data_IF_546368375752
#
_entry.id   IF_546368375752
#
_cell.length_a   1.000
_cell.length_b   1.000
_cell.length_c   1.000
_cell.angle_alpha   90.00
_cell.angle_beta   90.00
_cell.angle_gamma   90.00
#
_symmetry.space_group_name_H-M   'P 1'
#
loop_
_entity.id
_entity.type
_entity.pdbx_description
1 polymer ?
#
# COMPACT_ATOMS: atom_id res chain seq x y z
N UNK A 1 -23.40 -17.56 23.48
CA UNK A 1 -22.81 -16.89 22.47
C UNK A 1 -21.73 -17.99 21.75
N UNK A 2 -22.34 -18.33 20.84
CA UNK A 2 -21.53 -19.34 20.05
C UNK A 2 -20.60 -18.71 18.86
N UNK A 3 -19.28 -18.67 19.07
CA UNK A 3 -18.40 -18.31 17.86
C UNK A 3 -18.00 -19.49 16.95
N UNK A 4 -18.80 -19.30 15.62
CA UNK A 4 -18.30 -19.31 14.72
C UNK A 4 -17.38 -18.83 14.00
N UNK A 5 -15.87 -19.80 14.49
CA UNK A 5 -14.73 -19.54 13.63
C UNK A 5 -14.01 -20.02 12.50
N UNK A 6 -15.51 -20.30 11.62
CA UNK A 6 -14.52 -21.11 10.04
C UNK A 6 -13.95 -19.89 10.17
N UNK A 7 -12.62 -20.13 10.02
CA UNK A 7 -11.45 -20.14 8.96
C UNK A 7 -11.43 -20.83 8.16
N UNK A 8 -12.13 -20.81 6.89
CA UNK A 8 -11.95 -21.42 5.33
C UNK A 8 -10.32 -21.36 5.00
N UNK A 9 -9.90 -21.98 5.04
CA UNK A 9 -8.34 -21.44 4.36
C UNK A 9 -9.14 -22.13 2.53
N UNK A 10 -10.26 -21.24 1.80
CA UNK A 10 -10.11 -21.75 0.55
C UNK A 10 -8.52 -21.77 0.00
N UNK A 11 -8.79 -23.86 -0.67
CA UNK A 11 -7.75 -24.57 -0.89
C UNK A 11 -7.22 -23.40 -2.37
N UNK A 12 -6.04 -23.21 -1.79
CA UNK A 12 -5.16 -22.65 -3.43
C UNK A 12 -4.57 -23.59 -3.90
N UNK A 13 -5.54 -24.52 -4.35
CA UNK A 13 -4.96 -25.74 -5.07
C UNK A 13 -4.64 -24.84 -6.83
N UNK A 14 -3.91 -24.24 -6.78
CA UNK A 14 -2.85 -23.72 -8.14
C UNK A 14 -1.63 -22.60 -7.49
N UNK A 15 -0.59 -23.25 -7.36
CA UNK A 15 0.74 -22.38 -7.91
C UNK A 15 1.07 -21.77 -6.59
N UNK A 16 2.66 -22.68 -5.96
CA UNK A 16 3.49 -21.67 -5.30
C UNK A 16 3.56 -22.46 -3.85
N UNK A 17 4.04 -23.64 -3.32
CA UNK A 17 4.62 -24.09 -2.45
C UNK A 17 4.40 -22.42 -1.32
N UNK A 18 3.56 -23.06 -0.18
CA UNK A 18 3.50 -21.70 0.94
C UNK A 18 4.60 -22.95 1.78
N UNK A 19 5.37 -22.60 2.26
CA UNK A 19 6.56 -23.20 3.18
C UNK A 19 6.19 -22.72 4.54
N UNK A 20 5.47 -23.64 5.00
CA UNK A 20 4.87 -23.65 6.54
C UNK A 20 4.92 -21.99 6.79
N UNK A 21 3.49 -22.26 7.48
CA UNK A 21 3.04 -21.53 8.45
C UNK A 21 3.09 -22.29 9.58
N UNK A 22 3.16 -21.47 10.50
CA UNK A 22 2.92 -22.03 11.94
C UNK A 22 2.39 -21.32 13.28
N UNK A 23 1.06 -22.22 13.17
CA UNK A 23 0.62 -21.65 14.65
C UNK A 23 1.46 -21.59 15.73
N UNK A 24 1.35 -20.98 16.55
CA UNK A 24 2.63 -20.84 18.19
C UNK A 24 1.24 -20.71 18.56
N UNK A 25 0.76 -21.77 19.25
CA UNK A 25 0.22 -21.85 20.44
C UNK A 25 1.06 -21.97 21.88
N UNK A 26 1.40 -20.82 22.07
CA UNK A 26 2.18 -20.88 23.08
C UNK A 26 1.65 -20.94 24.44
N UNK A 27 1.93 -21.67 25.33
CA UNK A 27 1.26 -22.23 26.20
C UNK A 27 1.13 -20.81 27.58
N UNK A 28 -0.09 -20.45 27.50
CA UNK A 28 -0.73 -19.47 28.45
C UNK A 28 -0.62 -17.90 27.75
N UNK A 29 -1.43 -17.92 26.53
CA UNK A 29 -2.56 -16.32 26.30
C UNK A 29 -3.98 -16.84 25.59
N UNK A 30 -4.94 -16.81 26.06
CA UNK A 30 -6.11 -17.15 25.41
C UNK A 30 -6.90 -16.38 24.84
N UNK A 31 -6.24 -14.98 24.23
CA UNK A 31 -6.37 -13.96 23.76
C UNK A 31 -5.97 -13.27 22.49
N UNK A 32 -4.89 -14.13 21.96
CA UNK A 32 -4.42 -13.63 20.67
C UNK A 32 -4.07 -15.16 19.64
N UNK A 33 -4.36 -14.42 18.32
CA UNK A 33 -4.38 -15.09 17.20
C UNK A 33 -3.79 -14.98 16.53
N UNK A 34 -2.51 -15.48 16.45
CA UNK A 34 -1.10 -15.21 16.10
C UNK A 34 -0.42 -16.10 14.79
N UNK A 35 -0.27 -15.32 13.21
CA UNK A 35 -0.27 -16.46 12.13
C UNK A 35 0.92 -16.09 11.42
N UNK A 36 2.54 -16.72 11.48
CA UNK A 36 3.42 -16.31 11.13
C UNK A 36 3.50 -17.16 9.74
N UNK A 37 3.77 -16.82 8.87
CA UNK A 37 3.59 -17.59 7.48
C UNK A 37 4.80 -16.99 6.42
N UNK A 38 5.31 -18.26 5.61
CA UNK A 38 6.77 -17.92 5.23
C UNK A 38 6.75 -18.07 3.89
N UNK A 39 6.77 -17.54 2.97
CA UNK A 39 6.73 -17.51 1.23
C UNK A 39 8.19 -17.80 0.55
N UNK A 40 8.23 -18.42 -0.23
CA UNK A 40 9.33 -18.78 -0.72
C UNK A 40 9.81 -17.65 -1.96
N UNK A 41 10.82 -17.47 -1.91
CA UNK A 41 11.87 -15.99 -3.07
C UNK A 41 12.23 -16.87 -4.55
N UNK A 42 11.98 -18.07 -4.82
CA UNK A 42 12.19 -19.46 -5.80
C UNK A 42 11.30 -18.66 -7.01
N UNK A 43 10.28 -18.07 -6.86
CA UNK A 43 9.38 -18.04 -8.03
C UNK A 43 7.97 -16.92 -7.46
N UNK A 44 8.02 -16.18 -9.26
CA UNK A 44 7.05 -14.99 -8.80
C UNK A 44 5.84 -15.75 -8.05
N UNK A 45 5.08 -14.71 -7.12
CA UNK A 45 3.99 -14.55 -6.69
C UNK A 45 3.08 -14.08 -6.80
N UNK A 46 1.99 -14.35 -6.46
CA UNK A 46 0.52 -13.92 -6.28
C UNK A 46 0.09 -13.40 -5.06
N UNK A 47 -0.20 -12.80 -4.17
CA UNK A 47 -0.30 -13.03 -3.07
C UNK A 47 -1.62 -11.86 -2.59
N UNK A 48 -2.56 -12.57 -2.37
CA UNK A 48 -4.31 -12.08 -1.67
C UNK A 48 -4.30 -12.19 -0.12
N UNK A 49 -4.66 -11.26 0.44
CA UNK A 49 -4.52 -11.26 1.73
C UNK A 49 -5.61 -10.72 2.20
N UNK A 50 -6.93 -11.37 2.87
CA UNK A 50 -8.15 -11.02 4.00
C UNK A 50 -8.40 -11.07 5.18
N UNK A 51 -8.60 -9.50 5.84
CA UNK A 51 -8.41 -9.61 6.70
C UNK A 51 -9.68 -9.05 7.67
N UNK A 52 -10.59 -9.55 8.28
CA UNK A 52 -11.85 -8.83 8.45
C UNK A 52 -11.08 -8.07 9.87
N UNK A 53 -10.96 -8.41 10.87
CA UNK A 53 -10.42 -7.44 11.45
C UNK A 53 -9.39 -8.28 12.37
N UNK A 54 -8.09 -6.72 12.98
CA UNK A 54 -6.29 -7.03 13.71
C UNK A 54 -5.76 -6.09 13.26
N UNK A 55 -4.66 -6.64 13.32
CA UNK A 55 -3.39 -6.44 12.95
C UNK A 55 -2.54 -7.27 11.83
N UNK A 56 -1.39 -6.82 11.46
CA UNK A 56 -0.83 -7.25 10.62
C UNK A 56 0.06 -6.54 10.21
N UNK A 57 1.32 -7.45 10.09
CA UNK A 57 2.84 -6.94 9.20
C UNK A 57 3.03 -8.49 8.78
N UNK A 58 2.98 -7.70 7.09
CA UNK A 58 4.16 -8.01 5.96
C UNK A 58 5.14 -7.97 5.31
N UNK A 59 6.17 -8.41 5.36
CA UNK A 59 7.38 -7.93 4.99
C UNK A 59 8.07 -8.98 4.01
N UNK A 60 7.34 -8.01 2.92
CA UNK A 60 8.00 -9.02 1.28
C UNK A 60 9.38 -8.76 0.75
N UNK A 61 10.05 -8.41 1.87
CA UNK A 61 11.55 -7.65 0.90
C UNK A 61 12.05 -8.77 0.34
N UNK A 62 12.75 -8.90 -0.70
CA UNK A 62 13.39 -9.84 -1.44
C UNK A 62 12.55 -11.16 -2.14
N UNK A 63 11.11 -10.90 -1.93
CA UNK A 63 10.61 -11.79 -2.53
C UNK A 63 10.02 -11.54 -4.09
N UNK A 64 9.85 -11.84 -4.93
CA UNK A 64 9.36 -12.15 -6.10
C UNK A 64 8.03 -11.81 -6.08
N UNK A 65 7.56 -10.90 -6.06
CA UNK A 65 6.22 -10.54 -5.84
C UNK A 65 5.30 -10.21 -7.17
N UNK A 66 4.71 -10.76 -8.15
CA UNK A 66 3.70 -9.91 -9.21
C UNK A 66 2.71 -9.38 -8.81
N UNK A 67 1.96 -9.58 -8.01
CA UNK A 67 0.77 -9.26 -7.96
C UNK A 67 0.37 -9.30 -6.06
N UNK A 68 -0.22 -8.14 -5.72
CA UNK A 68 -0.36 -8.10 -4.39
C UNK A 68 -1.82 -7.34 -4.01
N UNK A 69 -2.26 -8.35 -3.71
CA UNK A 69 -3.95 -7.50 -2.91
C UNK A 69 -4.15 -7.85 -1.83
N UNK A 70 -4.33 -6.80 -0.90
CA UNK A 70 -4.96 -7.03 0.50
C UNK A 70 -6.41 -6.24 1.05
N UNK A 71 -7.21 -6.68 1.15
CA UNK A 71 -8.57 -6.39 1.69
C UNK A 71 -8.71 -5.96 3.32
N UNK A 72 -8.70 -5.57 4.17
CA UNK A 72 -8.74 -5.12 5.34
C UNK A 72 -9.99 -4.41 5.87
N UNK A 73 -10.84 -5.51 6.56
CA UNK A 73 -12.31 -4.72 7.43
C UNK A 73 -12.08 -3.76 8.22
N UNK A 74 -11.45 -3.84 9.41
CA UNK A 74 -10.87 -3.23 10.93
C UNK A 74 -9.25 -3.90 11.54
N UNK A 75 -9.11 -2.84 10.46
CA UNK A 75 -7.42 -3.77 11.15
C UNK A 75 -6.15 -2.31 10.76
N UNK A 76 -4.95 -2.29 11.77
CA UNK A 76 -3.71 -1.86 11.80
C UNK A 76 -2.91 -2.99 10.80
N UNK A 77 -2.49 -2.51 9.74
CA UNK A 77 -1.49 -2.88 8.32
C UNK A 77 -0.54 -2.36 8.65
N UNK A 78 0.95 -2.91 8.50
CA UNK A 78 2.37 -2.72 7.64
C UNK A 78 2.60 -3.46 6.78
N UNK A 79 2.97 -2.52 5.54
CA UNK A 79 3.86 -3.77 4.48
C UNK A 79 4.61 -2.68 4.11
N UNK A 80 5.74 -3.89 3.98
CA UNK A 80 7.27 -3.62 3.75
C UNK A 80 7.85 -4.02 2.79
N UNK A 81 8.94 -3.50 2.10
CA UNK A 81 9.33 -3.72 0.84
C UNK A 81 11.20 -3.14 1.41
N UNK A 82 11.77 -3.52 2.17
CA UNK A 82 13.33 -2.55 2.46
C UNK A 82 14.18 -3.56 1.22
N UNK A 83 14.15 -4.83 0.71
CA UNK A 83 15.06 -4.83 -0.47
C UNK A 83 14.18 -5.03 -1.65
N UNK A 84 14.61 -4.84 -2.96
CA UNK A 84 14.05 -4.89 -4.07
C UNK A 84 13.68 -5.91 -4.59
N UNK A 85 11.53 -6.15 -5.31
CA UNK A 85 11.76 -6.73 -5.60
C UNK A 85 12.47 -7.56 -7.17
N UNK A 86 12.80 -8.53 -7.15
CA UNK A 86 13.53 -8.56 -7.95
C UNK A 86 13.01 -9.27 -9.23
N UNK A 87 11.67 -9.06 -9.42
CA UNK A 87 10.80 -8.96 -11.20
C UNK A 87 9.84 -7.41 -10.90
N UNK A 88 9.29 -7.07 -12.12
CA UNK A 88 8.41 -6.18 -11.83
C UNK A 88 7.35 -6.59 -11.37
N UNK A 89 6.55 -5.71 -10.65
CA UNK A 89 5.17 -6.17 -10.21
C UNK A 89 4.42 -5.14 -10.67
N UNK A 90 3.12 -6.01 -11.65
CA UNK A 90 2.13 -5.55 -12.20
C UNK A 90 0.93 -5.06 -11.68
N UNK A 91 0.85 -4.93 -10.44
CA UNK A 91 -0.23 -4.48 -9.33
C UNK A 91 0.00 -4.31 -7.78
N UNK A 92 0.25 -3.44 -6.97
CA UNK A 92 -0.04 -3.38 -5.71
C UNK A 92 -1.73 -2.80 -5.32
N UNK A 93 -2.87 -3.44 -5.07
CA UNK A 93 -4.09 -3.08 -4.27
C UNK A 93 -4.25 -3.58 -2.81
N UNK A 94 -5.06 -2.39 -1.65
CA UNK A 94 -5.07 -2.10 -0.50
C UNK A 94 -6.33 -1.42 -0.59
N UNK A 95 -7.58 -2.43 -0.12
CA UNK A 95 -8.78 -1.55 0.34
C UNK A 95 -9.16 -2.06 1.89
N UNK A 96 -9.73 -0.87 2.47
CA UNK A 96 -9.36 -0.97 3.49
C UNK A 96 -10.87 -0.24 4.28
N UNK A 97 -11.59 -0.77 4.87
CA UNK A 97 -12.75 0.02 5.92
C UNK A 97 -12.24 0.58 6.64
N UNK A 98 -11.79 0.41 7.84
CA UNK A 98 -10.85 0.98 8.97
C UNK A 98 -10.19 0.53 9.31
N UNK A 99 -9.26 1.95 9.60
CA UNK A 99 -8.05 1.39 10.46
C UNK A 99 -6.66 2.49 9.82
N UNK A 100 -5.33 1.80 10.17
CA UNK A 100 -4.26 2.62 9.93
C UNK A 100 -3.44 1.95 8.81
N UNK A 101 -2.91 2.24 7.78
CA UNK A 101 -2.18 1.54 6.84
C UNK A 101 -0.59 2.04 6.57
N UNK A 102 0.19 1.81 6.52
CA UNK A 102 1.61 1.66 6.39
C UNK A 102 2.10 1.22 5.09
N UNK A 103 2.62 1.60 4.43
CA UNK A 103 3.46 1.05 3.41
C UNK A 103 4.73 1.37 3.50
N UNK A 104 5.49 0.96 3.44
CA UNK A 104 7.02 1.51 3.55
C UNK A 104 7.95 1.02 3.02
N UNK A 105 8.64 1.74 2.22
CA UNK A 105 9.77 1.66 1.57
C UNK A 105 9.37 0.87 -0.15
N UNK A 106 8.04 1.58 -0.77
CA UNK A 106 7.63 1.16 -1.38
C UNK A 106 8.10 1.26 -3.08
N UNK A 107 9.02 2.24 -2.99
CA UNK A 107 10.15 1.86 -4.26
C UNK A 107 10.41 0.81 -4.30
N UNK A 108 11.10 -0.10 -3.69
CA UNK A 108 11.24 -1.40 -3.82
C UNK A 108 10.75 -2.30 -4.20
N UNK A 109 9.30 -2.39 -4.12
CA UNK A 109 8.19 -3.36 -4.75
C UNK A 109 8.20 -3.38 -6.53
N UNK A 110 8.70 -2.25 -7.02
CA UNK A 110 8.75 -2.01 -8.52
C UNK A 110 7.79 -2.16 -9.23
N UNK A 111 6.22 -2.27 -8.79
CA UNK A 111 5.02 -1.41 -9.28
C UNK A 111 4.79 -0.87 -9.49
N UNK A 112 4.03 -1.10 -11.29
CA UNK A 112 3.56 0.31 -12.20
C UNK A 112 2.24 0.59 -11.71
N UNK A 113 1.40 -0.46 -11.15
CA UNK A 113 0.00 0.56 -10.91
C UNK A 113 -0.35 0.09 -9.45
N UNK A 114 -0.62 1.10 -8.49
CA UNK A 114 -0.71 1.54 -7.06
C UNK A 114 -2.05 1.86 -6.97
N UNK A 115 -3.04 0.84 -6.10
CA UNK A 115 -4.42 1.33 -6.11
C UNK A 115 -4.42 0.85 -3.90
N UNK A 116 -4.62 2.60 -3.47
CA UNK A 116 -5.01 2.14 -2.22
C UNK A 116 -6.50 2.85 -1.95
N UNK A 117 -7.14 2.08 -1.48
CA UNK A 117 -8.27 2.77 -1.05
C UNK A 117 -8.97 2.36 0.89
N UNK A 118 -9.21 3.76 1.20
CA UNK A 118 -9.08 3.38 3.07
C UNK A 118 -10.72 4.44 3.05
N UNK A 119 -11.47 3.67 3.24
CA UNK A 119 -13.06 3.85 3.77
C UNK A 119 -12.85 5.18 4.82
N UNK A 120 -12.16 4.57 6.34
CA UNK A 120 -11.66 5.56 7.37
C UNK A 120 -10.90 5.24 8.10
N UNK A 121 -10.18 6.19 8.34
CA UNK A 121 -8.73 6.22 8.93
C UNK A 121 -7.84 6.56 8.36
N UNK A 122 -6.41 6.19 8.42
CA UNK A 122 -5.06 7.25 7.66
C UNK A 122 -4.51 6.36 6.79
N UNK A 123 -3.44 6.51 5.64
CA UNK A 123 -2.60 5.90 5.16
C UNK A 123 -1.33 6.70 4.76
N UNK A 124 -0.15 5.86 5.55
CA UNK A 124 0.38 6.56 4.99
C UNK A 124 1.89 5.86 4.26
N UNK A 125 2.25 6.15 3.07
CA UNK A 125 2.86 5.32 2.20
C UNK A 125 4.63 6.58 1.44
N UNK A 126 5.26 5.56 1.84
CA UNK A 126 6.47 5.45 1.91
C UNK A 126 7.02 4.96 0.14
N UNK A 127 7.19 5.90 -0.13
CA UNK A 127 7.67 5.99 -1.95
C UNK A 127 8.87 5.81 -2.03
N UNK A 128 9.91 5.70 -0.75
CA UNK A 128 11.35 5.13 -0.91
C UNK A 128 11.81 4.52 -1.41
N UNK A 129 12.83 4.16 -1.83
CA UNK A 129 13.30 3.23 -2.94
C UNK A 129 13.78 3.47 -4.36
N UNK A 130 13.77 2.47 -5.22
CA UNK A 130 13.66 2.53 -6.85
C UNK A 130 12.67 2.41 -7.62
N UNK A 131 12.35 3.58 -7.20
CA UNK A 131 10.77 3.83 -8.02
C UNK A 131 11.10 3.55 -9.35
N UNK A 132 9.72 2.96 -10.14
CA UNK A 132 9.82 2.96 -11.29
C UNK A 132 8.77 4.37 -11.90
N UNK A 133 9.94 4.55 -13.57
CA UNK A 133 9.27 6.02 -13.28
C UNK A 133 8.24 6.21 -13.88
N UNK A 134 7.47 5.00 -14.54
CA UNK A 134 5.83 5.27 -14.70
C UNK A 134 4.80 4.91 -13.91
N UNK A 135 4.99 5.06 -12.62
CA UNK A 135 4.08 4.33 -11.89
C UNK A 135 3.03 4.94 -11.88
N UNK A 136 1.93 4.78 -12.13
CA UNK A 136 0.27 5.27 -11.78
C UNK A 136 -0.51 4.79 -10.74
N UNK A 137 -0.41 5.61 -9.65
CA UNK A 137 -1.06 5.67 -7.91
C UNK A 137 -2.30 6.45 -7.99
N UNK A 138 -3.60 5.56 -7.69
CA UNK A 138 -4.91 5.67 -7.38
C UNK A 138 -4.76 5.88 -5.97
N UNK A 139 -5.27 6.92 -5.17
CA UNK A 139 -5.17 6.63 -3.64
C UNK A 139 -6.56 7.40 -3.23
N UNK A 140 -7.97 6.25 -2.82
CA UNK A 140 -8.58 7.16 -2.21
C UNK A 140 -8.94 6.95 -0.70
N UNK A 141 -9.08 8.63 0.06
CA UNK A 141 -9.85 8.53 1.69
C UNK A 141 -10.79 9.03 1.43
N UNK A 142 -11.95 8.01 2.00
CA UNK A 142 -13.27 8.34 2.12
C UNK A 142 -13.37 9.56 3.44
N UNK A 143 -12.57 9.04 4.32
CA UNK A 143 -12.43 10.01 5.83
C UNK A 143 -11.01 9.67 6.79
N UNK A 144 -10.48 11.11 6.68
CA UNK A 144 -9.37 10.58 7.37
C UNK A 144 -7.98 11.58 6.55
N UNK A 145 -6.94 10.69 6.67
CA UNK A 145 -5.54 11.34 6.38
C UNK A 145 -4.98 10.71 5.75
N UNK A 146 -4.34 11.06 3.80
CA UNK A 146 -3.40 10.41 3.82
C UNK A 146 -2.07 11.34 3.92
N UNK A 147 -0.55 10.60 4.17
CA UNK A 147 0.60 10.94 4.04
C UNK A 147 1.30 10.49 3.15
N UNK A 148 2.03 11.13 1.91
CA UNK A 148 2.89 10.65 1.13
C UNK A 148 4.36 10.91 1.30
N UNK A 149 5.48 10.24 0.90
CA UNK A 149 6.32 10.30 1.42
C UNK A 149 7.10 10.06 -0.38
N UNK A 150 7.54 10.84 -0.90
CA UNK A 150 8.22 10.65 -2.16
C UNK A 150 9.89 11.16 -2.04
N UNK A 151 11.29 10.30 -3.03
CA UNK A 151 12.32 10.49 -2.90
C UNK A 151 12.57 12.16 -3.91
N UNK A 152 13.04 12.54 -3.43
CA UNK A 152 13.61 13.90 -3.87
C UNK A 152 14.06 13.91 -5.52
N UNK A 153 13.24 14.87 -6.17
CA UNK A 153 14.14 15.14 -7.64
C UNK A 153 13.39 13.68 -8.84
N UNK A 154 11.99 12.92 -7.88
CA UNK A 154 10.79 12.17 -8.57
C UNK A 154 10.52 12.74 -9.13
N UNK A 155 10.15 12.90 -10.75
CA UNK A 155 8.94 13.88 -11.62
C UNK A 155 7.82 13.71 -11.13
N UNK A 156 6.68 13.85 -10.62
CA UNK A 156 5.23 14.13 -10.39
C UNK A 156 4.21 14.42 -10.76
N UNK A 157 3.34 14.58 -11.27
CA UNK A 157 2.16 14.97 -11.58
C UNK A 157 1.11 14.50 -10.88
N UNK A 158 0.29 15.08 -10.03
CA UNK A 158 -0.88 14.91 -8.78
C UNK A 158 -2.17 15.69 -9.82
N UNK A 159 -3.28 14.82 -9.54
CA UNK A 159 -4.49 15.33 -9.98
C UNK A 159 -5.84 14.82 -8.59
N UNK A 160 -5.85 15.69 -7.97
CA UNK A 160 -6.12 15.65 -6.87
C UNK A 160 -7.94 15.97 -6.48
N UNK A 161 -9.09 15.09 -6.61
CA UNK A 161 -10.34 15.60 -6.88
C UNK A 161 -10.82 15.19 -5.57
N UNK A 162 -10.22 16.58 -4.90
CA UNK A 162 -10.26 16.81 -3.51
C UNK A 162 -11.20 17.71 -3.11
N UNK A 163 -12.45 17.10 -2.18
CA UNK A 163 -13.36 17.85 -1.41
C UNK A 163 -13.33 19.31 -1.10
N UNK A 164 -14.01 19.94 -0.99
CA UNK A 164 -14.11 21.45 -0.11
C UNK A 164 -13.79 21.74 1.16
N UNK A 165 -14.20 19.63 1.85
CA UNK A 165 -14.27 19.88 3.45
C UNK A 165 -12.52 19.42 3.55
N UNK A 166 -11.52 19.19 2.84
CA UNK A 166 -10.19 18.40 2.92
C UNK A 166 -9.30 19.48 3.03
N UNK A 167 -8.40 19.50 3.69
CA UNK A 167 -6.90 20.25 3.86
C UNK A 167 -5.98 19.61 2.68
N UNK A 168 -5.34 19.93 1.79
CA UNK A 168 -4.10 19.79 1.05
C UNK A 168 -3.12 20.52 1.12
N UNK A 169 -1.79 19.64 1.54
CA UNK A 169 -0.73 20.47 1.96
C UNK A 169 0.80 19.48 0.70
N UNK A 170 0.77 20.12 -0.46
CA UNK A 170 2.06 19.53 -1.50
C UNK A 170 2.84 20.40 -1.24
N UNK A 171 3.98 19.64 -0.80
CA UNK A 171 5.65 20.72 -0.27
C UNK A 171 5.92 20.96 -1.46
N UNK A 172 5.97 22.12 -1.97
CA UNK A 172 7.11 22.58 -3.54
C UNK A 172 6.29 22.46 -4.30
N UNK A 173 5.00 21.54 -4.84
CA UNK A 173 4.36 21.61 -6.05
C UNK A 173 3.97 22.72 -6.15
N UNK A 174 3.90 23.22 -7.58
CA UNK A 174 3.49 23.98 -8.73
C UNK A 174 2.16 23.33 -8.97
N UNK A 175 0.92 24.11 -8.65
CA UNK A 175 -0.19 24.48 -9.33
C UNK A 175 -0.44 24.76 -10.52
N UNK A 176 -0.76 23.82 -11.17
CA UNK A 176 -1.01 24.52 -12.73
C UNK A 176 -2.16 24.54 -13.66
N UNK A 177 -3.53 23.58 -13.11
CA UNK A 177 -4.79 23.90 -13.18
C UNK A 177 -5.67 23.29 -12.02
N UNK A 178 -7.30 23.86 -12.01
CA UNK A 178 -8.17 23.87 -11.10
C UNK A 178 -7.46 22.21 -9.73
N UNK A 179 -7.20 21.05 -10.71
CA UNK A 179 -6.76 19.78 -9.74
C UNK A 179 -5.75 19.49 -9.81
N UNK A 180 -4.86 20.13 -11.02
CA UNK A 180 -3.65 19.31 -11.23
C UNK A 180 -2.71 19.87 -10.62
N UNK A 181 -1.40 19.68 -9.91
CA UNK A 181 -0.08 19.68 -9.49
C UNK A 181 0.82 19.18 -10.15
N UNK A 182 2.51 19.92 -10.22
CA UNK A 182 3.63 19.25 -10.72
C UNK A 182 5.11 19.40 -9.58
N UNK A 183 5.51 18.39 -10.23
CA UNK A 183 7.25 18.75 -8.86
C UNK A 183 7.69 19.81 -9.89
N UNK A 184 8.95 20.25 -8.72
CA UNK A 184 9.84 21.36 -9.73
C UNK A 184 10.50 20.74 -10.94
N UNK A 185 10.82 21.52 -11.64
CA UNK A 185 11.20 21.37 -13.17
C UNK A 185 10.90 19.96 -13.68
N UNK A 186 9.59 19.69 -13.72
CA UNK A 186 8.70 18.87 -14.34
C UNK A 186 8.74 19.03 -15.99
N UNK A 187 8.48 17.87 -16.83
CA UNK A 187 8.42 18.27 -18.25
C UNK A 187 7.86 16.92 -18.37
N UNK A 188 6.62 17.59 -19.27
CA UNK A 188 5.49 16.43 -19.66
C UNK A 188 6.39 15.07 -20.82
N UNK A 189 7.23 15.61 -21.33
CA UNK A 189 8.05 14.82 -22.86
C UNK A 189 8.83 13.93 -22.01
N UNK A 190 8.87 13.42 -20.83
CA UNK A 190 10.17 12.59 -19.93
C UNK A 190 9.20 11.81 -18.87
N UNK A 191 9.67 10.50 -18.77
CA UNK A 191 9.01 9.46 -17.62
C UNK A 191 8.74 10.37 -16.43
N UNK A 192 7.28 9.96 -15.92
CA UNK A 192 7.11 10.58 -14.76
C UNK A 192 5.92 9.86 -14.24
N UNK A 193 6.11 9.82 -12.41
CA UNK A 193 4.99 9.08 -11.66
C UNK A 193 3.37 9.79 -11.97
N UNK A 194 2.05 9.13 -12.15
CA UNK A 194 1.05 9.89 -12.14
C UNK A 194 0.44 9.94 -10.64
N UNK A 195 -0.16 10.73 -9.34
CA UNK A 195 -0.71 10.27 -8.68
C UNK A 195 -2.22 11.26 -8.70
N UNK A 196 -3.28 10.16 -8.54
CA UNK A 196 -4.74 10.26 -8.68
C UNK A 196 -5.31 10.01 -7.43
N UNK A 197 -5.31 11.43 -6.71
CA UNK A 197 -5.43 11.32 -4.66
C UNK A 197 -7.18 11.54 -5.13
N UNK A 198 -8.07 11.40 -4.42
CA UNK A 198 -9.09 11.64 -4.49
C UNK A 198 -9.46 11.64 -2.81
N UNK A 199 -9.51 12.56 -1.91
CA UNK A 199 -10.31 12.71 -0.38
C UNK A 199 -11.54 13.21 -0.08
N UNK A 200 -12.61 12.76 0.25
CA UNK A 200 -13.72 13.06 0.75
C UNK A 200 -14.17 14.17 1.51
N UNK A 201 -13.01 13.73 2.82
CA UNK A 201 -13.33 14.75 4.16
C UNK A 201 -12.03 14.29 4.65
N UNK A 202 -11.01 15.71 5.41
CA UNK A 202 -10.00 14.88 5.96
C UNK A 202 -9.02 15.81 5.41
N UNK A 203 -7.49 15.36 5.50
CA UNK A 203 -6.43 15.81 4.67
C UNK A 203 -5.39 15.17 3.92
N UNK A 204 -4.61 15.38 2.74
CA UNK A 204 -3.47 15.08 2.33
C UNK A 204 -2.35 15.63 2.03
N UNK A 205 -1.11 15.06 2.70
CA UNK A 205 0.14 15.59 2.75
C UNK A 205 0.92 14.88 2.23
N UNK A 206 1.99 15.50 0.97
CA UNK A 206 2.86 15.21 0.16
C UNK A 206 3.91 15.88 0.43
N UNK A 207 5.23 15.16 1.06
CA UNK A 207 6.68 15.48 1.47
C UNK A 207 7.45 14.78 0.56
N UNK A 208 8.44 15.99 0.29
CA UNK A 208 10.19 15.24 0.38
C UNK A 208 10.36 14.35 1.09
N UNK A 209 11.61 13.17 0.35
CA UNK A 209 12.55 12.56 1.43
C UNK A 209 13.92 12.58 0.84
N UNK A 210 15.20 12.26 1.34
CA UNK A 210 16.28 12.03 0.69
C UNK A 210 16.36 10.41 0.36
#
# INVERSE_FOLDING_TARGET
MEYDEDVEFDDFDKLGDIIKGAMHHGDRDINGNRWDVFLTDRIPLEIAAEFAMGNGEMDLSGLKVQELRIEAGMSAMTVKFDEPNSIKMDRLAIEAGLGDFELINLGNASTERLTVEVGLGSATIDLSGPLPKNLDAEMDVGLGSLKLRIPKGTPVKINCECSFLSSVDFDHFKKIDEDEYVSPGFNEDKDFITLNLAIGLGSAEVVWVE
#
